data_IF_343991505515
#
_entry.id   IF_343991505515
#
_cell.length_a   1.000
_cell.length_b   1.000
_cell.length_c   1.000
_cell.angle_alpha   90.00
_cell.angle_beta   90.00
_cell.angle_gamma   90.00
#
_symmetry.space_group_name_H-M   'P 1'
#
loop_
_entity.id
_entity.type
_entity.pdbx_description
1 polymer ?
#
# COMPACT_ATOMS: atom_id res chain seq x y z
N UNK A 1 9.02 10.94 -32.51
CA UNK A 1 9.29 11.18 -31.52
C UNK A 1 9.15 9.62 -30.58
N UNK A 2 10.32 9.63 -29.94
CA UNK A 2 10.90 7.91 -29.64
C UNK A 2 9.70 7.60 -28.05
N UNK A 3 8.45 6.46 -28.48
CA UNK A 3 8.26 6.53 -27.42
C UNK A 3 9.26 5.15 -26.48
N UNK A 4 9.61 5.42 -25.50
CA UNK A 4 10.45 4.83 -24.58
C UNK A 4 9.59 3.94 -23.71
N UNK A 5 9.28 2.85 -23.96
CA UNK A 5 8.49 1.88 -22.71
C UNK A 5 9.67 1.41 -22.06
N UNK A 6 9.86 1.68 -21.07
CA UNK A 6 10.55 1.68 -20.15
C UNK A 6 10.21 0.18 -19.65
N UNK A 7 10.91 -1.23 -19.68
CA UNK A 7 10.67 -1.99 -19.56
C UNK A 7 11.21 -2.05 -17.63
N UNK A 8 10.47 -2.23 -16.53
CA UNK A 8 11.16 -2.13 -14.79
C UNK A 8 12.23 -3.43 -14.91
N UNK A 9 13.17 -3.01 -14.75
CA UNK A 9 13.97 -4.35 -14.04
C UNK A 9 13.39 -4.74 -13.36
N UNK A 10 14.76 -6.33 -12.89
CA UNK A 10 13.77 -7.29 -12.09
C UNK A 10 13.47 -7.31 -10.97
N UNK A 11 14.45 -6.07 -10.56
CA UNK A 11 14.99 -5.49 -9.17
C UNK A 11 13.41 -4.25 -8.58
N UNK A 12 13.53 -3.30 -9.92
CA UNK A 12 12.74 -2.35 -9.26
C UNK A 12 11.18 -3.01 -10.06
N UNK A 13 10.42 -4.18 -10.16
CA UNK A 13 9.68 -4.86 -10.29
C UNK A 13 9.26 -5.53 -8.86
N UNK A 14 10.35 -5.95 -8.14
CA UNK A 14 10.44 -7.00 -7.00
C UNK A 14 10.36 -5.59 -5.70
N UNK A 15 10.46 -4.70 -5.85
CA UNK A 15 10.10 -3.72 -5.19
C UNK A 15 9.01 -3.29 -4.66
N UNK A 16 7.44 -4.03 -5.62
CA UNK A 16 5.70 -3.93 -5.49
C UNK A 16 5.66 -5.05 -5.51
N UNK A 17 6.35 -6.39 -5.26
CA UNK A 17 5.93 -7.48 -4.95
C UNK A 17 5.48 -7.50 -3.60
N UNK A 18 4.24 -7.23 -2.96
CA UNK A 18 4.15 -7.29 -1.44
C UNK A 18 3.90 -9.03 -1.05
N UNK A 19 4.30 -9.22 -0.11
CA UNK A 19 3.81 -10.64 0.56
C UNK A 19 2.85 -10.07 2.15
N UNK A 20 1.19 -10.56 1.71
CA UNK A 20 0.41 -10.63 2.87
C UNK A 20 1.63 -11.48 3.66
N UNK A 21 1.35 -10.63 5.13
CA UNK A 21 2.23 -11.69 6.01
C UNK A 21 1.04 -13.05 6.44
N UNK A 22 -0.20 -12.51 6.68
CA UNK A 22 -1.27 -13.69 7.21
C UNK A 22 -1.27 -14.94 6.04
N UNK A 23 -1.52 -14.90 4.72
CA UNK A 23 -1.99 -15.48 3.77
C UNK A 23 -0.05 -15.77 3.04
N UNK A 24 0.76 -15.16 2.87
CA UNK A 24 1.38 -15.66 2.34
C UNK A 24 1.61 -15.50 0.06
N UNK A 25 -0.12 -14.74 0.32
CA UNK A 25 -0.09 -14.39 -0.94
C UNK A 25 0.42 -13.37 -1.52
N UNK A 26 0.84 -13.44 -2.79
CA UNK A 26 1.63 -12.00 -3.42
C UNK A 26 0.00 -10.94 -3.83
N UNK A 27 0.24 -9.49 -3.33
CA UNK A 27 -0.17 -8.59 -3.40
C UNK A 27 0.29 -7.14 -4.25
N UNK A 28 -0.20 -6.69 -5.55
CA UNK A 28 -0.25 -5.83 -6.35
C UNK A 28 -0.73 -4.74 -5.59
N UNK A 29 0.14 -3.67 -4.83
CA UNK A 29 -0.48 -2.39 -4.70
C UNK A 29 -1.43 -1.66 -5.81
N UNK A 30 -2.33 -1.02 -5.70
CA UNK A 30 -2.95 -0.07 -6.90
C UNK A 30 -3.57 1.09 -5.79
N UNK A 31 -3.17 1.94 -6.18
CA UNK A 31 -3.79 3.11 -6.02
C UNK A 31 -3.39 4.01 -4.46
N UNK A 32 -3.02 4.58 -3.85
CA UNK A 32 -2.91 4.79 -2.18
C UNK A 32 -1.86 5.99 -2.31
N UNK A 33 -1.18 5.93 -0.81
CA UNK A 33 -0.29 7.21 -0.43
C UNK A 33 0.68 6.30 0.43
N UNK A 34 1.86 7.45 0.65
CA UNK A 34 2.85 6.69 1.03
C UNK A 34 3.23 7.74 2.22
N UNK A 35 3.26 7.79 3.11
CA UNK A 35 3.73 8.88 4.73
C UNK A 35 4.85 8.73 5.55
N UNK A 36 5.94 9.71 5.91
CA UNK A 36 6.99 8.99 6.91
C UNK A 36 5.78 8.84 8.52
N UNK A 37 6.13 7.82 9.21
CA UNK A 37 5.37 7.57 10.53
C UNK A 37 6.02 7.85 11.29
N UNK A 38 6.25 8.31 12.59
CA UNK A 38 7.07 8.75 13.16
C UNK A 38 7.09 7.73 14.56
N UNK A 39 6.03 7.09 14.83
CA UNK A 39 5.78 6.18 15.69
C UNK A 39 6.22 4.68 15.43
N UNK A 40 6.49 4.65 14.30
CA UNK A 40 6.96 3.31 13.55
C UNK A 40 8.26 3.46 13.00
N UNK A 41 9.34 4.67 12.77
CA UNK A 41 10.52 5.10 12.11
C UNK A 41 10.48 4.49 10.89
N UNK A 42 9.66 4.62 10.07
CA UNK A 42 9.24 3.96 8.78
C UNK A 42 8.63 4.54 7.65
N UNK A 43 8.68 4.42 6.95
CA UNK A 43 7.81 4.81 5.90
C UNK A 43 6.27 3.88 5.88
N UNK A 44 5.07 4.44 5.62
CA UNK A 44 3.63 3.72 6.03
C UNK A 44 3.34 3.96 4.50
N UNK A 45 2.84 2.52 3.65
CA UNK A 45 1.86 2.81 2.67
C UNK A 45 0.34 2.40 3.11
N UNK A 46 -0.62 2.68 2.82
CA UNK A 46 -2.24 2.65 2.85
C UNK A 46 -2.55 3.01 1.34
N UNK A 47 -3.42 1.58 1.38
CA UNK A 47 -3.38 1.41 -0.33
C UNK A 47 -4.61 0.21 -0.90
N UNK A 48 -4.86 0.04 -2.11
CA UNK A 48 -5.98 -1.15 -2.07
C UNK A 48 -5.44 -1.57 -3.30
N UNK A 49 -5.91 -3.21 -3.03
CA UNK A 49 -5.50 -4.04 -4.55
C UNK A 49 -6.87 -3.78 -5.17
N UNK A 50 -6.34 -4.10 -6.74
CA UNK A 50 -7.14 -4.27 -7.93
C UNK A 50 -7.44 -6.39 -7.67
N UNK A 51 -8.61 -6.81 -8.03
CA UNK A 51 -9.19 -7.80 -8.30
C UNK A 51 -9.20 -8.42 -6.82
N UNK A 52 -9.37 -8.19 -5.81
CA UNK A 52 -9.42 -8.51 -4.37
C UNK A 52 -10.68 -9.58 -4.50
N UNK A 53 -11.01 -10.91 -3.58
CA UNK A 53 -11.20 -11.57 -3.25
C UNK A 53 -13.38 -10.91 -3.04
N UNK A 54 -13.02 -10.06 -2.47
CA UNK A 54 -14.32 -9.63 -2.06
C UNK A 54 -15.19 -8.79 -3.05
N UNK A 55 -14.63 -8.03 -3.29
CA UNK A 55 -14.55 -6.65 -4.24
C UNK A 55 -13.36 -5.93 -5.39
N UNK A 56 -13.65 -5.34 -6.12
CA UNK A 56 -12.60 -5.29 -6.91
C UNK A 56 -11.56 -4.30 -6.51
N UNK A 57 -12.17 -3.43 -5.54
CA UNK A 57 -10.69 -2.32 -4.87
C UNK A 57 -11.64 -2.38 -3.27
N UNK A 58 -11.78 -3.73 -2.50
CA UNK A 58 -12.35 -3.46 -1.32
C UNK A 58 -11.45 -3.64 -0.19
N UNK A 59 -10.48 -4.02 -0.57
CA UNK A 59 -9.48 -4.41 0.58
C UNK A 59 -8.45 -3.41 0.40
N UNK A 60 -8.36 -2.40 1.90
CA UNK A 60 -7.70 -1.55 2.53
C UNK A 60 -5.91 -2.48 3.21
N UNK A 61 -5.10 -2.06 2.46
CA UNK A 61 -3.54 -2.71 2.99
C UNK A 61 -2.69 -1.97 3.53
N UNK A 62 -2.22 -2.64 4.44
CA UNK A 62 -0.73 -1.37 5.22
C UNK A 62 0.48 -1.58 5.01
N UNK A 63 1.12 -1.18 4.91
CA UNK A 63 3.01 -1.71 4.47
C UNK A 63 4.01 -0.98 5.20
N UNK A 64 4.76 -0.93 5.57
CA UNK A 64 5.66 -0.28 5.49
C UNK A 64 7.42 -0.45 4.85
N UNK A 65 8.32 0.57 4.78
CA UNK A 65 9.76 0.62 4.05
C UNK A 65 10.50 1.41 4.78
N UNK A 66 11.69 1.10 4.76
CA UNK A 66 12.73 2.05 5.18
C UNK A 66 13.29 3.39 4.77
N UNK A 67 12.85 3.27 3.26
CA UNK A 67 12.92 4.45 2.02
C UNK A 67 11.29 4.50 1.73
N UNK A 68 11.03 5.77 1.09
CA UNK A 68 10.13 6.30 0.56
C UNK A 68 9.37 5.63 -0.53
N UNK A 69 10.58 4.87 -1.81
CA UNK A 69 10.30 4.01 -3.01
C UNK A 69 10.17 2.43 -2.43
N UNK A 70 10.82 1.75 -1.30
CA UNK A 70 10.48 0.51 -0.74
C UNK A 70 12.50 0.11 -0.28
N UNK A 71 12.60 -1.38 -0.35
CA UNK A 71 11.67 -2.27 -0.68
C UNK A 71 10.85 -3.01 0.16
N UNK A 72 9.09 -2.41 -0.67
CA UNK A 72 8.19 -2.91 0.09
C UNK A 72 8.15 -4.00 0.31
N UNK A 73 8.32 -5.20 1.18
CA UNK A 73 8.24 -6.39 1.36
C UNK A 73 7.19 -7.40 1.96
N UNK A 74 6.74 -6.49 2.49
CA UNK A 74 5.69 -7.23 3.70
C UNK A 74 4.28 -6.20 3.65
N UNK A 75 2.87 -6.84 3.80
CA UNK A 75 1.85 -6.16 3.87
C UNK A 75 0.98 -7.00 4.75
N UNK A 76 0.17 -6.08 5.34
CA UNK A 76 -1.24 -6.82 5.90
C UNK A 76 -2.26 -5.69 5.53
N UNK A 77 -3.61 -6.86 5.32
CA UNK A 77 -4.71 -6.32 4.81
C UNK A 77 -5.05 -5.87 6.31
N UNK A 78 -6.10 -4.16 6.64
CA UNK A 78 -6.48 -4.06 7.70
C UNK A 78 -8.41 -3.83 7.67
N UNK A 79 -8.56 -3.72 6.24
CA UNK A 79 -10.21 -3.69 5.83
C UNK A 79 -10.44 -3.92 5.22
N UNK A 80 -11.70 -4.55 5.08
CA UNK A 80 -12.64 -5.39 3.77
C UNK A 80 -14.01 -4.15 3.74
N UNK A 81 -14.04 -4.42 1.96
CA UNK A 81 -15.76 -3.80 1.82
C UNK A 81 -15.93 -4.68 0.91
N UNK A 82 -17.65 -5.40 1.40
CA UNK A 82 -17.87 -6.19 0.76
C UNK A 82 -18.39 -5.71 -0.79
N UNK A 83 -19.31 -4.70 -0.71
CA UNK A 83 -20.25 -4.10 -1.51
C UNK A 83 -19.74 -2.48 -1.89
N UNK A 84 -18.90 -2.07 -1.41
CA UNK A 84 -18.00 -0.53 -2.07
C UNK A 84 -17.05 -0.92 -2.22
N UNK A 85 -16.14 0.15 -3.41
CA UNK A 85 -15.07 0.51 -3.53
C UNK A 85 -14.14 1.97 -3.03
N UNK A 86 -13.17 1.56 -2.93
CA UNK A 86 -12.26 2.47 -2.59
C UNK A 86 -11.07 3.15 -3.59
N UNK A 87 -11.69 3.78 -4.31
CA UNK A 87 -10.63 4.47 -5.37
C UNK A 87 -9.44 5.31 -4.88
N UNK A 88 -8.50 4.76 -5.06
CA UNK A 88 -7.71 5.57 -4.08
C UNK A 88 -7.80 5.98 -2.68
N UNK A 89 -7.71 4.80 -1.94
CA UNK A 89 -7.56 5.34 -0.46
C UNK A 89 -6.17 6.24 -0.14
N UNK A 90 -7.09 7.83 0.56
CA UNK A 90 -5.73 8.57 0.98
C UNK A 90 -5.69 8.66 2.10
N UNK A 91 -4.74 8.28 2.78
CA UNK A 91 -3.95 8.23 4.45
C UNK A 91 -4.46 10.16 3.84
N UNK A 92 -4.93 10.18 5.39
CA UNK A 92 -5.23 11.66 5.34
C UNK A 92 -3.95 12.20 6.92
N UNK A 93 -2.70 11.85 6.63
CA UNK A 93 -1.53 12.56 7.57
C UNK A 93 -2.00 13.55 8.63
N UNK A 94 -2.33 14.38 8.25
CA UNK A 94 -2.86 15.32 8.85
C UNK A 94 -3.48 15.21 10.19
N UNK A 95 -4.04 14.17 10.40
CA UNK A 95 -5.25 13.73 11.45
C UNK A 95 -4.31 12.70 11.99
N UNK A 96 -3.43 12.54 11.99
CA UNK A 96 -1.99 11.66 12.72
C UNK A 96 -2.41 11.92 14.05
N UNK A 97 -2.82 10.93 14.53
CA UNK A 97 -2.63 10.70 16.32
C UNK A 97 -1.69 10.09 16.31
N UNK A 98 -0.98 10.56 17.87
CA UNK A 98 0.08 9.89 18.92
C UNK A 98 1.45 9.21 17.92
N UNK A 99 1.57 10.31 17.34
CA UNK A 99 2.67 10.28 15.83
C UNK A 99 3.01 9.15 14.71
N UNK A 100 1.14 9.20 15.18
CA UNK A 100 1.16 8.19 13.93
C UNK A 100 0.79 6.71 14.50
N UNK A 101 1.07 6.70 15.42
CA UNK A 101 -0.25 5.31 16.00
C UNK A 101 -1.42 4.95 15.58
N UNK A 102 -2.53 6.53 15.52
CA UNK A 102 -3.67 6.24 15.25
C UNK A 102 -3.89 6.56 13.37
N UNK A 103 -4.03 5.95 12.62
CA UNK A 103 -3.80 6.28 10.92
C UNK A 103 -5.32 6.83 10.99
N UNK A 104 -5.33 7.81 9.79
CA UNK A 104 -6.81 8.27 9.23
C UNK A 104 -6.70 8.10 7.78
N UNK A 105 -7.89 7.33 7.00
CA UNK A 105 -7.88 7.20 5.61
C UNK A 105 -8.76 7.01 4.77
N UNK A 106 -9.37 7.52 4.14
CA UNK A 106 -10.68 7.96 3.42
C UNK A 106 -10.70 7.33 2.00
#
# INVERSE_FOLDING_TARGET
KLHQESILSKEEAAQWCLVDVDTGKSIIPQGGTVYWNAYRNKYVMIYVQTWGDNSFLGEIWYAEADSLTGAWKYTRQIATHQKQDFYNPRHMHEFDENDGRIIYYA
#
